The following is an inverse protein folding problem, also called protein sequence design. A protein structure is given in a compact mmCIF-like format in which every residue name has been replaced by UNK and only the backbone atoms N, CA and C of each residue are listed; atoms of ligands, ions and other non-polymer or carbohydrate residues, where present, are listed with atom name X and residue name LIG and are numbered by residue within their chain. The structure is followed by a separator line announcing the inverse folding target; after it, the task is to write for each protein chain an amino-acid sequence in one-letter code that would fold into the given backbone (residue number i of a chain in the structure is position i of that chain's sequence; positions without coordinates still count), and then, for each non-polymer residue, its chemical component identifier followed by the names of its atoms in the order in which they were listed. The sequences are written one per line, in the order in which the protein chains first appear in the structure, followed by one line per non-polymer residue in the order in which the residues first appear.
data_IF_708026300022
#
_entry.id   IF_708026300022
#
_cell.length_a   1.000
_cell.length_b   1.000
_cell.length_c   1.000
_cell.angle_alpha   90.00
_cell.angle_beta   90.00
_cell.angle_gamma   90.00
#
_symmetry.space_group_name_H-M   'P 1'
#
loop_
_entity.id
_entity.type
_entity.pdbx_description
1 polymer ?
#
# COMPACT_ATOMS: atom_id res chain seq x y z
N UNK A 1 -5.44 3.17 -10.51
CA UNK A 1 -4.34 2.79 -8.99
C UNK A 1 -3.52 4.19 -8.57
N UNK A 2 -3.60 4.25 -7.67
CA UNK A 2 -2.65 5.08 -6.52
C UNK A 2 -1.32 4.10 -6.28
N UNK A 3 -0.08 4.66 -6.26
CA UNK A 3 0.92 4.00 -5.96
C UNK A 3 1.06 4.93 -4.23
N UNK A 4 2.18 3.91 -3.48
CA UNK A 4 1.99 4.90 -2.01
C UNK A 4 3.14 4.44 -1.53
N UNK A 5 3.65 4.69 -0.72
CA UNK A 5 4.65 3.97 -0.14
C UNK A 5 4.34 4.05 1.49
N UNK A 6 5.43 2.94 2.47
CA UNK A 6 5.26 2.85 3.57
C UNK A 6 5.70 4.60 4.25
N UNK A 7 4.88 4.51 5.49
CA UNK A 7 5.04 6.07 6.14
C UNK A 7 3.52 7.32 5.02
N UNK A 8 3.76 6.37 4.03
CA UNK A 8 2.76 7.98 3.52
C UNK A 8 1.42 7.56 4.64
N UNK A 9 0.41 8.60 4.41
CA UNK A 9 -0.44 8.63 5.09
C UNK A 9 -2.06 8.20 3.89
N UNK A 10 -2.94 7.27 4.62
CA UNK A 10 -4.04 6.22 3.61
C UNK A 10 -4.95 7.15 3.57
N UNK A 11 -5.43 7.66 1.96
CA UNK A 11 -5.68 8.48 1.66
C UNK A 11 -7.38 8.24 1.48
N UNK A 12 -7.90 7.06 1.94
CA UNK A 12 -8.96 6.17 2.03
C UNK A 12 -9.25 5.24 3.20
N UNK A 13 -10.31 4.67 3.32
CA UNK A 13 -10.02 3.37 3.94
C UNK A 13 -10.61 2.33 2.80
N UNK A 14 -9.57 0.96 2.48
CA UNK A 14 -9.73 0.28 1.57
C UNK A 14 -8.46 -0.63 2.17
N UNK A 15 -8.81 -2.04 1.18
CA UNK A 15 -7.79 -2.80 1.50
C UNK A 15 -6.46 -2.41 0.27
N UNK A 16 -4.95 -2.07 0.97
CA UNK A 16 -3.88 -1.84 -0.05
C UNK A 16 -3.02 -3.14 -0.25
N UNK A 17 -2.83 -2.96 -1.65
CA UNK A 17 -2.03 -4.18 -2.28
C UNK A 17 -0.65 -3.90 -1.68
N UNK A 18 0.03 -4.66 -1.82
CA UNK A 18 1.97 -4.50 -1.43
C UNK A 18 2.17 -5.53 -2.27
N UNK A 19 2.54 -4.53 -3.46
CA UNK A 19 3.52 -5.06 -4.32
C UNK A 19 4.97 -4.71 -4.87
N UNK A 20 5.52 -6.23 -4.88
CA UNK A 20 6.89 -6.02 -4.92
C UNK A 20 7.54 -5.33 -6.83
N UNK A 21 8.83 -5.11 -6.63
CA UNK A 21 9.74 -4.81 -7.37
C UNK A 21 9.63 -5.25 -8.47
N UNK A 22 9.59 -6.86 -8.63
CA UNK A 22 8.79 -7.25 -9.87
C UNK A 22 7.63 -7.02 -10.37
N UNK A 23 6.39 -6.39 -9.97
CA UNK A 23 4.92 -5.70 -10.04
C UNK A 23 4.03 -6.98 -9.59
N UNK A 24 4.93 -8.13 -8.26
CA UNK A 24 3.87 -9.17 -8.36
C UNK A 24 3.34 -8.54 -6.82
N UNK A 25 1.95 -8.80 -6.41
CA UNK A 25 1.18 -8.79 -5.12
C UNK A 25 1.61 -9.57 -4.20
N UNK A 26 2.14 -9.33 -3.54
CA UNK A 26 2.95 -10.45 -2.18
C UNK A 26 2.04 -10.02 -1.03
N UNK A 27 1.23 -9.41 -0.62
CA UNK A 27 0.13 -9.41 0.01
C UNK A 27 -0.42 -8.19 0.28
N UNK A 28 -1.61 -7.87 1.13
CA UNK A 28 -2.62 -7.03 1.19
C UNK A 28 -2.85 -6.53 2.80
N UNK A 29 -2.94 -5.43 3.44
CA UNK A 29 -3.32 -4.21 4.57
C UNK A 29 -4.71 -3.87 4.16
N UNK A 30 -5.43 -4.12 5.02
CA UNK A 30 -6.40 -3.42 5.78
C UNK A 30 -6.51 -2.18 6.23
N UNK A 31 -6.64 -0.60 5.56
CA UNK A 31 -6.15 0.95 6.38
C UNK A 31 -7.21 1.32 6.13
N UNK A 32 -7.28 2.28 7.11
CA UNK A 32 -8.12 3.43 7.28
C UNK A 32 -8.07 4.90 6.75
N UNK A 33 -8.85 5.36 6.63
CA UNK A 33 -8.28 7.16 6.08
C UNK A 33 -7.44 7.39 7.12
N UNK A 34 -6.60 8.32 6.98
CA UNK A 34 -5.92 9.08 8.03
C UNK A 34 -5.18 7.99 8.82
N UNK A 35 -4.38 7.12 8.87
CA UNK A 35 -3.75 6.14 9.20
C UNK A 35 -2.38 6.13 8.43
N UNK A 36 -0.85 5.73 9.10
CA UNK A 36 0.00 5.60 8.38
C UNK A 36 0.32 4.41 7.62
N UNK A 37 0.70 4.00 6.85
CA UNK A 37 0.99 2.90 6.02
C UNK A 37 2.26 2.51 6.54
N UNK A 38 2.05 0.77 7.28
CA UNK A 38 2.69 0.25 7.82
C UNK A 38 4.46 0.10 6.79
N UNK A 39 5.36 -0.54 7.85
CA UNK A 39 6.37 -0.69 7.02
C UNK A 39 6.45 -2.19 6.12
N UNK A 40 7.05 -1.93 4.87
CA UNK A 40 6.93 -3.00 4.40
C UNK A 40 7.89 -4.13 4.59
N UNK A 41 8.00 -5.47 4.20
CA UNK A 41 9.07 -6.42 5.00
C UNK A 41 9.92 -6.57 4.12
N UNK A 42 10.03 -6.16 2.48
CA UNK A 42 10.79 -5.91 1.90
C UNK A 42 11.04 -4.48 1.15
N UNK A 43 12.68 -4.12 0.87
CA UNK A 43 12.66 -3.27 0.44
C UNK A 43 12.78 -2.86 -1.47
N UNK A 44 12.04 -1.77 -2.05
CA UNK A 44 11.58 -1.63 -3.35
C UNK A 44 10.19 -2.10 -3.03
N UNK A 45 9.17 -2.47 -2.39
CA UNK A 45 8.05 -2.56 -2.23
C UNK A 45 6.78 -1.62 -2.53
N UNK A 46 5.85 -1.06 -2.76
CA UNK A 46 4.87 -0.23 -2.52
C UNK A 46 3.45 -0.77 -2.40
N UNK A 47 2.95 0.03 -1.81
CA UNK A 47 1.02 -0.22 -1.65
C UNK A 47 0.75 0.45 -2.91
N UNK A 48 -0.92 -0.66 -3.43
CA UNK A 48 -1.17 0.32 -4.38
C UNK A 48 -3.06 -0.02 -3.96
N UNK A 49 -3.63 0.85 -4.33
CA UNK A 49 -5.21 1.34 -3.83
C UNK A 49 -6.07 1.65 -4.96
N UNK A 50 -6.83 1.11 -5.58
CA UNK A 50 -8.08 1.74 -6.85
C UNK A 50 -8.02 3.26 -6.26
N UNK A 51 -8.07 4.09 -7.35
CA UNK A 51 -8.86 5.30 -7.26
C UNK A 51 -10.40 5.34 -7.52
N UNK A 52 -10.93 5.09 -6.84
CA UNK A 52 -12.20 4.61 -6.51
C UNK A 52 -12.92 6.03 -7.09
#
# INVERSE_FOLDING_TARGET
MMRLNCGDIAPKTANYKVIDQNGKVIGSVHMQEGETLPPTQQSGCHYEVDRG
#
